data_IF_674549912875
#
_entry.id   IF_674549912875
#
_cell.length_a   1.000
_cell.length_b   1.000
_cell.length_c   1.000
_cell.angle_alpha   90.00
_cell.angle_beta   90.00
_cell.angle_gamma   90.00
#
_symmetry.space_group_name_H-M   'P 1'
#
loop_
_entity.id
_entity.type
_entity.pdbx_description
1 polymer ?
#
# COMPACT_ATOMS: atom_id res chain seq x y z
N UNK A 1 -0.51 -62.84 -39.18
CA UNK A 1 -1.31 -61.94 -38.93
C UNK A 1 -1.00 -61.41 -37.47
N UNK A 2 -1.20 -59.71 -37.01
CA UNK A 2 -0.84 -59.62 -35.87
C UNK A 2 0.78 -59.06 -35.81
N UNK A 3 1.45 -57.93 -36.81
CA UNK A 3 2.29 -57.23 -35.98
C UNK A 3 1.88 -55.29 -36.66
N UNK A 4 0.90 -55.31 -37.06
CA UNK A 4 0.32 -53.99 -37.45
C UNK A 4 -0.62 -53.29 -36.25
N UNK A 5 -0.38 -53.31 -35.01
CA UNK A 5 -1.38 -53.06 -34.29
C UNK A 5 -0.67 -52.49 -32.83
N UNK A 6 0.33 -52.61 -32.93
CA UNK A 6 1.91 -52.39 -31.86
C UNK A 6 2.16 -50.76 -31.79
N UNK A 7 2.95 -50.52 -33.17
CA UNK A 7 2.82 -49.51 -33.89
C UNK A 7 2.28 -47.90 -33.42
N UNK A 8 1.11 -48.26 -33.96
CA UNK A 8 -0.20 -47.02 -33.79
C UNK A 8 -0.55 -46.73 -32.18
N UNK A 9 -0.09 -47.44 -31.61
CA UNK A 9 -0.59 -47.59 -29.97
C UNK A 9 0.49 -46.67 -29.48
N UNK A 10 1.54 -46.73 -29.35
CA UNK A 10 3.01 -46.21 -29.66
C UNK A 10 2.78 -44.55 -29.53
N UNK A 11 2.50 -44.76 -31.20
CA UNK A 11 2.61 -42.97 -31.43
C UNK A 11 1.21 -42.23 -30.76
N UNK A 12 0.25 -42.84 -30.75
CA UNK A 12 -1.26 -42.40 -29.56
C UNK A 12 -0.81 -42.07 -28.73
N UNK A 13 -0.50 -42.38 -27.87
CA UNK A 13 0.51 -42.53 -26.45
C UNK A 13 1.24 -41.49 -26.17
N UNK A 14 2.07 -41.58 -27.23
CA UNK A 14 3.04 -40.53 -27.45
C UNK A 14 2.35 -39.08 -27.62
N UNK A 15 1.23 -38.74 -28.46
CA UNK A 15 0.70 -37.30 -28.79
C UNK A 15 -0.31 -37.19 -27.92
N UNK A 16 -0.57 -38.17 -26.88
CA UNK A 16 -1.49 -37.80 -25.75
C UNK A 16 -0.75 -37.82 -24.83
N UNK A 17 0.47 -37.74 -24.69
CA UNK A 17 1.42 -37.71 -23.45
C UNK A 17 1.47 -36.07 -23.55
N UNK A 18 1.78 -36.03 -24.75
CA UNK A 18 2.10 -34.55 -25.40
C UNK A 18 1.11 -33.15 -25.13
N UNK A 19 -0.17 -33.74 -25.58
CA UNK A 19 -1.21 -33.14 -25.38
C UNK A 19 -1.31 -32.54 -23.89
N UNK A 20 -1.08 -33.64 -22.85
CA UNK A 20 -1.23 -33.54 -21.75
C UNK A 20 -0.33 -32.65 -20.55
N UNK A 21 0.98 -32.48 -21.23
CA UNK A 21 2.06 -32.15 -20.72
C UNK A 21 1.32 -30.21 -21.34
N UNK A 22 1.25 -30.10 -22.38
CA UNK A 22 0.99 -29.17 -22.78
C UNK A 22 0.15 -28.39 -21.91
N UNK A 23 -1.41 -29.11 -21.81
CA UNK A 23 -2.76 -28.88 -21.23
C UNK A 23 -1.93 -28.21 -19.27
N UNK A 24 -1.34 -29.36 -18.89
CA UNK A 24 -0.68 -29.04 -17.46
C UNK A 24 0.03 -27.73 -17.68
N UNK A 25 1.30 -27.48 -18.37
CA UNK A 25 2.12 -26.51 -18.80
C UNK A 25 0.95 -25.15 -18.69
N UNK A 26 -0.36 -25.34 -19.57
CA UNK A 26 -1.11 -24.32 -19.92
C UNK A 26 -2.02 -23.80 -18.28
N UNK A 27 -2.61 -25.07 -17.55
CA UNK A 27 -3.19 -24.95 -16.48
C UNK A 27 -2.23 -23.87 -15.48
N UNK A 28 -0.92 -24.48 -15.66
CA UNK A 28 0.10 -23.73 -14.42
C UNK A 28 -0.09 -22.37 -14.53
N UNK A 29 0.10 -21.59 -15.61
CA UNK A 29 0.31 -20.79 -16.44
C UNK A 29 -1.25 -19.58 -15.72
N UNK A 30 -2.39 -19.89 -15.82
CA UNK A 30 -3.57 -19.40 -15.29
C UNK A 30 -3.65 -19.34 -13.56
N UNK A 31 -3.20 -20.09 -12.56
CA UNK A 31 -3.12 -20.57 -11.28
C UNK A 31 -2.26 -18.93 -10.44
N UNK A 32 -1.68 -18.08 -11.07
CA UNK A 32 -0.79 -17.42 -10.43
C UNK A 32 -1.33 -15.65 -10.55
N UNK A 33 -2.84 -15.94 -9.91
CA UNK A 33 -3.42 -14.41 -9.72
C UNK A 33 -2.51 -13.60 -8.19
N UNK A 34 -1.81 -13.32 -8.38
CA UNK A 34 -1.27 -12.44 -7.58
C UNK A 34 -2.04 -11.63 -6.74
N UNK A 35 -2.68 -11.61 -5.45
CA UNK A 35 -3.64 -11.08 -4.73
C UNK A 35 -2.12 -9.83 -4.15
N UNK A 36 -2.71 -8.57 -4.58
CA UNK A 36 -2.11 -7.37 -3.92
C UNK A 36 -2.90 -6.93 -2.62
N UNK A 37 -1.87 -6.33 -2.10
CA UNK A 37 -1.86 -5.62 -0.81
C UNK A 37 -1.91 -3.77 -0.89
N UNK A 38 -2.68 -3.06 -0.53
CA UNK A 38 -2.62 -1.43 -0.40
C UNK A 38 -2.10 -1.65 1.37
N UNK A 39 -0.59 -1.42 1.40
CA UNK A 39 -0.53 -1.28 2.75
C UNK A 39 0.39 0.31 3.07
N UNK A 40 -0.41 0.59 3.93
CA UNK A 40 -0.23 1.79 5.11
C UNK A 40 0.92 1.59 6.24
N UNK A 41 2.32 2.68 5.78
CA UNK A 41 3.07 2.32 7.24
C UNK A 41 3.21 3.73 7.97
N UNK A 42 2.43 4.02 8.91
CA UNK A 42 2.49 4.95 9.83
C UNK A 42 2.66 4.89 11.28
N UNK A 43 3.43 6.43 11.58
CA UNK A 43 3.36 6.54 13.13
C UNK A 43 1.55 6.93 13.78
N UNK A 44 2.21 5.59 14.55
CA UNK A 44 0.50 5.80 15.57
C UNK A 44 1.23 6.56 16.73
N UNK A 45 -0.15 7.49 17.13
CA UNK A 45 0.21 8.72 18.29
C UNK A 45 0.01 7.59 19.59
N UNK A 46 0.61 8.68 20.69
CA UNK A 46 0.30 7.71 22.03
C UNK A 46 -1.36 7.80 21.89
N UNK A 47 -1.84 7.03 22.70
CA UNK A 47 -3.10 7.01 23.06
C UNK A 47 -3.78 7.87 23.76
N UNK A 48 -2.95 8.86 24.30
CA UNK A 48 -3.74 10.12 25.24
C UNK A 48 -2.45 11.14 24.77
N UNK A 49 -3.36 11.82 23.70
CA UNK A 49 -2.48 12.78 23.13
C UNK A 49 -4.01 13.74 23.05
N UNK A 50 -3.21 15.33 23.12
CA UNK A 50 -3.96 16.57 22.95
C UNK A 50 -4.60 17.09 21.52
N UNK A 51 -4.00 16.19 20.66
CA UNK A 51 -4.71 16.32 19.17
C UNK A 51 -6.18 15.55 19.58
N UNK A 52 -6.16 14.86 20.00
CA UNK A 52 -7.81 14.07 19.70
C UNK A 52 -8.41 15.11 20.80
N UNK A 53 -8.15 15.42 21.80
CA UNK A 53 -9.10 16.92 22.35
C UNK A 53 -9.12 17.70 21.40
N UNK A 54 -8.38 18.55 20.73
CA UNK A 54 -8.67 19.41 19.72
C UNK A 54 -9.31 18.97 18.53
N UNK A 55 -9.40 17.47 17.87
CA UNK A 55 -10.04 17.08 17.44
C UNK A 55 -11.60 17.16 17.51
N UNK A 56 -11.99 16.85 18.82
CA UNK A 56 -13.25 16.82 19.28
C UNK A 56 -13.63 18.14 19.32
N UNK A 57 -13.08 19.16 20.08
CA UNK A 57 -13.32 20.66 20.06
C UNK A 57 -13.62 21.46 18.84
N UNK A 58 -13.14 20.78 17.75
CA UNK A 58 -13.07 21.33 16.05
C UNK A 58 -14.36 20.54 15.47
N UNK A 59 -14.58 19.59 15.56
CA UNK A 59 -16.12 18.94 15.43
C UNK A 59 -17.01 19.50 15.92
N UNK A 60 -17.27 19.95 17.39
CA UNK A 60 -17.93 20.19 17.92
C UNK A 60 -18.11 22.11 17.37
N UNK A 61 -17.26 22.57 17.20
CA UNK A 61 -17.44 23.96 16.18
C UNK A 61 -17.72 23.95 15.40
N UNK A 62 -17.56 22.86 14.32
CA UNK A 62 -17.99 22.68 13.15
C UNK A 62 -19.88 22.47 13.31
N UNK A 63 -20.25 21.59 14.27
CA UNK A 63 -21.30 21.04 14.61
C UNK A 63 -22.48 22.50 15.45
N UNK A 64 -21.63 23.43 15.71
CA UNK A 64 -22.39 24.54 16.07
C UNK A 64 -22.27 25.46 15.05
N UNK A 65 -21.71 25.33 14.39
CA UNK A 65 -21.99 26.43 13.34
C UNK A 65 -22.71 25.79 12.04
N UNK A 66 -23.09 25.02 11.67
CA UNK A 66 -24.05 23.90 11.21
C UNK A 66 -22.70 23.74 10.05
N UNK A 67 -21.89 23.52 9.78
CA UNK A 67 -20.95 23.41 8.85
C UNK A 67 -20.73 21.75 8.45
N UNK A 68 -20.98 21.07 9.62
CA UNK A 68 -20.91 19.69 8.62
C UNK A 68 -22.14 19.41 7.34
N UNK A 69 -23.65 19.84 7.72
CA UNK A 69 -24.21 19.78 6.78
C UNK A 69 -24.00 20.50 5.29
N UNK A 70 -23.65 22.05 5.44
CA UNK A 70 -23.01 22.97 4.88
C UNK A 70 -22.46 22.75 3.27
N UNK A 71 -21.09 21.59 4.00
CA UNK A 71 -19.80 21.69 3.55
C UNK A 71 -19.71 19.81 3.12
N UNK A 72 -20.59 19.20 3.48
CA UNK A 72 -20.74 17.75 3.89
C UNK A 72 -19.45 17.14 4.19
N UNK A 73 -19.29 17.59 5.28
CA UNK A 73 -18.10 17.19 5.91
C UNK A 73 -18.19 16.25 7.46
N UNK A 74 -17.97 15.28 7.25
CA UNK A 74 -18.19 13.96 8.10
C UNK A 74 -17.25 13.81 9.12
N UNK A 75 -17.68 13.84 10.50
CA UNK A 75 -16.42 13.81 11.99
C UNK A 75 -15.72 12.52 12.01
N UNK A 76 -15.07 12.73 12.26
CA UNK A 76 -13.43 11.82 11.73
C UNK A 76 -13.31 10.74 13.44
N UNK A 77 -13.70 10.83 14.19
CA UNK A 77 -13.05 10.64 15.60
C UNK A 77 -13.15 8.73 15.66
N UNK A 78 -13.90 8.18 15.27
CA UNK A 78 -14.48 6.62 15.46
C UNK A 78 -14.00 5.30 14.81
N UNK A 79 -13.52 5.82 13.57
CA UNK A 79 -13.25 4.77 12.64
C UNK A 79 -11.97 4.40 12.32
N UNK A 80 -10.96 5.74 12.25
CA UNK A 80 -9.87 5.94 12.27
C UNK A 80 -9.03 6.47 13.30
N UNK A 81 -8.18 5.55 13.95
CA UNK A 81 -7.13 6.52 14.59
C UNK A 81 -6.55 7.38 13.89
N UNK A 82 -5.82 8.45 14.47
CA UNK A 82 -4.98 9.55 14.32
C UNK A 82 -3.11 8.85 14.27
N UNK A 83 -3.09 8.80 13.50
CA UNK A 83 -1.81 8.24 12.25
C UNK A 83 -1.09 9.54 11.66
N UNK A 84 0.25 9.46 11.38
CA UNK A 84 0.83 9.89 10.62
C UNK A 84 1.54 8.87 9.21
N UNK A 85 1.27 8.91 8.03
CA UNK A 85 1.43 8.13 7.05
C UNK A 85 3.25 7.91 6.61
N UNK A 86 3.63 7.36 6.90
CA UNK A 86 5.44 7.37 6.62
C UNK A 86 5.52 6.84 5.46
N UNK A 87 4.59 5.78 4.41
CA UNK A 87 5.02 4.99 3.14
C UNK A 87 3.63 4.55 3.01
N UNK A 88 3.53 4.18 1.57
CA UNK A 88 1.97 3.76 1.04
C UNK A 88 1.97 3.30 0.02
N UNK A 89 2.10 1.76 -0.15
CA UNK A 89 2.43 1.28 -1.47
C UNK A 89 1.39 0.42 -1.45
N UNK A 90 1.51 -0.45 -2.61
CA UNK A 90 1.01 -1.78 -3.09
C UNK A 90 2.06 -2.62 -3.02
N UNK A 91 1.83 -3.64 -2.91
CA UNK A 91 2.49 -4.83 -2.04
C UNK A 91 1.93 -6.94 -2.40
N UNK A 92 2.76 -7.75 -3.47
CA UNK A 92 1.88 -8.93 -3.10
C UNK A 92 1.76 -9.08 -2.24
N UNK A 93 0.67 -10.14 -2.06
CA UNK A 93 0.37 -10.83 -0.81
C UNK A 93 1.59 -11.26 0.14
N UNK A 94 2.41 -12.47 -1.05
CA UNK A 94 3.65 -12.73 -0.27
C UNK A 94 4.21 -12.46 0.33
N UNK A 95 4.92 -11.10 -0.05
CA UNK A 95 5.71 -10.17 0.70
C UNK A 95 5.07 -9.80 2.30
N UNK A 96 3.65 -9.97 2.35
CA UNK A 96 3.47 -9.30 4.05
C UNK A 96 4.37 -9.54 5.35
N UNK A 97 4.46 -11.00 5.16
CA UNK A 97 5.40 -11.44 6.33
C UNK A 97 6.89 -10.77 6.39
N UNK A 98 7.45 -10.28 5.44
CA UNK A 98 9.03 -9.63 5.25
C UNK A 98 8.33 -8.03 5.54
N UNK A 99 7.89 -7.77 4.76
CA UNK A 99 7.23 -6.01 5.35
C UNK A 99 6.84 -5.76 6.53
N UNK A 100 6.36 -6.81 7.91
CA UNK A 100 6.50 -6.67 9.10
C UNK A 100 7.46 -6.70 9.21
N UNK A 101 8.23 -8.10 9.33
CA UNK A 101 10.03 -8.12 9.61
C UNK A 101 10.66 -7.00 9.84
N UNK A 102 10.72 -6.21 8.51
CA UNK A 102 11.51 -5.21 8.10
C UNK A 102 10.97 -4.12 8.95
N UNK A 103 9.57 -3.68 9.03
CA UNK A 103 8.97 -2.76 9.91
C UNK A 103 9.20 -2.58 11.00
N UNK A 104 9.07 -3.65 11.66
CA UNK A 104 9.11 -4.32 12.98
C UNK A 104 10.68 -4.02 13.61
N UNK A 105 11.62 -4.15 12.73
CA UNK A 105 13.37 -4.04 12.81
C UNK A 105 13.55 -2.21 12.64
N UNK A 106 13.15 -1.42 11.58
CA UNK A 106 13.36 -0.14 12.03
C UNK A 106 12.07 0.21 13.16
N UNK A 107 11.30 -0.17 13.66
CA UNK A 107 10.91 0.65 15.03
C UNK A 107 10.91 -0.30 15.97
N UNK A 108 12.26 -0.96 16.75
CA UNK A 108 12.73 -1.13 17.22
C UNK A 108 13.62 -0.23 17.78
N UNK A 109 14.58 0.16 16.66
CA UNK A 109 15.60 1.25 16.66
C UNK A 109 15.25 2.74 16.93
N UNK A 110 13.79 2.82 16.45
CA UNK A 110 13.46 4.22 16.36
C UNK A 110 13.24 4.90 17.53
N UNK A 111 13.93 6.15 17.88
CA UNK A 111 12.96 6.68 19.49
C UNK A 111 11.93 7.45 19.36
N UNK A 112 11.41 8.30 20.04
CA UNK A 112 10.14 8.87 20.36
C UNK A 112 10.47 9.76 19.41
N UNK A 113 9.60 10.12 18.36
CA UNK A 113 9.86 11.48 17.65
C UNK A 113 8.87 12.79 18.13
N UNK A 114 9.05 13.53 18.42
CA UNK A 114 8.09 14.68 18.67
C UNK A 114 8.07 15.33 17.50
N UNK A 115 6.63 15.62 17.09
CA UNK A 115 5.57 15.83 15.87
C UNK A 115 5.15 17.43 16.34
N UNK A 116 5.32 18.32 15.66
CA UNK A 116 4.89 20.02 15.49
C UNK A 116 3.59 19.81 14.49
N UNK A 117 2.25 20.40 14.76
CA UNK A 117 1.34 20.38 13.90
C UNK A 117 1.40 22.18 13.02
N UNK A 118 0.97 22.45 11.93
CA UNK A 118 0.88 23.71 11.11
C UNK A 118 -0.52 24.44 11.78
N UNK A 119 -1.09 23.83 10.39
CA UNK A 119 -2.41 24.48 10.06
C UNK A 119 -2.98 23.13 9.37
N UNK A 120 -4.77 23.92 9.41
CA UNK A 120 -5.43 22.73 8.64
C UNK A 120 -5.48 23.16 7.20
N UNK A 121 -5.44 22.27 6.56
CA UNK A 121 -5.75 21.93 5.31
C UNK A 121 -6.81 21.16 4.76
N UNK A 122 -7.63 21.62 3.91
CA UNK A 122 -8.32 21.15 3.05
C UNK A 122 -7.87 20.64 1.85
N UNK A 123 -7.92 19.19 1.23
CA UNK A 123 -7.45 18.48 0.39
C UNK A 123 -8.93 18.58 -0.89
N UNK A 124 -8.12 18.23 -1.54
CA UNK A 124 -9.11 18.30 -2.79
C UNK A 124 -10.26 17.10 -2.50
N UNK A 125 -9.82 16.09 -1.89
CA UNK A 125 -10.56 14.71 -2.06
C UNK A 125 -11.24 15.29 -0.85
N UNK A 126 -12.19 16.37 0.09
CA UNK A 126 -13.24 16.70 1.00
C UNK A 126 -12.49 16.50 2.48
N UNK A 127 -11.19 16.01 2.17
CA UNK A 127 -10.62 15.38 4.30
C UNK A 127 -10.35 17.25 4.42
N UNK A 128 -10.29 17.36 5.68
CA UNK A 128 -9.29 18.14 6.70
C UNK A 128 -8.13 17.71 6.97
N UNK A 129 -7.29 17.80 7.07
CA UNK A 129 -5.85 17.74 7.48
C UNK A 129 -5.51 18.22 8.34
N UNK A 130 -4.52 18.16 9.74
CA UNK A 130 -3.99 18.82 10.34
C UNK A 130 -2.39 18.90 9.60
N UNK A 131 -1.77 19.47 9.05
CA UNK A 131 -0.54 19.64 8.57
C UNK A 131 0.89 19.75 9.57
N UNK A 132 1.59 18.22 9.48
CA UNK A 132 2.33 18.04 10.53
C UNK A 132 4.07 18.98 9.39
N UNK A 133 4.35 19.93 10.26
CA UNK A 133 5.82 20.41 10.41
C UNK A 133 7.25 19.53 9.63
N UNK A 134 7.45 19.65 8.77
CA UNK A 134 8.14 19.05 8.18
C UNK A 134 9.86 18.88 9.31
N UNK A 135 10.09 17.56 9.37
CA UNK A 135 11.32 18.02 10.28
C UNK A 135 12.63 16.56 9.13
N UNK A 136 13.74 16.69 9.70
CA UNK A 136 14.31 15.61 9.18
C UNK A 136 14.35 14.42 9.64
N UNK A 137 14.29 14.40 11.05
CA UNK A 137 14.00 13.04 12.07
C UNK A 137 12.79 12.13 11.43
N UNK A 138 11.79 13.12 10.68
CA UNK A 138 10.38 12.56 10.00
C UNK A 138 10.56 12.19 8.78
N UNK A 139 11.54 13.02 7.70
CA UNK A 139 12.34 12.31 6.60
C UNK A 139 12.68 11.59 6.40
N UNK A 140 13.76 11.44 7.36
CA UNK A 140 14.71 10.60 7.25
C UNK A 140 14.01 9.25 7.94
N UNK A 141 13.30 9.21 8.56
CA UNK A 141 12.81 8.04 8.78
C UNK A 141 11.21 7.11 7.60
N UNK A 142 10.66 8.15 7.04
CA UNK A 142 9.76 7.86 5.64
C UNK A 142 10.97 7.14 4.65
N UNK A 143 12.23 8.03 4.97
CA UNK A 143 13.36 7.06 3.75
C UNK A 143 13.69 6.02 4.20
N UNK A 144 13.71 6.16 5.42
CA UNK A 144 14.23 4.51 5.86
C UNK A 144 13.08 3.72 5.22
N UNK A 145 11.83 3.31 5.72
CA UNK A 145 10.93 2.93 5.25
C UNK A 145 11.06 2.44 3.53
N UNK A 146 11.03 4.06 3.18
CA UNK A 146 11.05 3.55 1.20
C UNK A 146 11.95 2.65 1.22
N UNK A 147 13.36 3.21 1.32
CA UNK A 147 14.48 1.92 1.24
C UNK A 147 14.20 0.73 1.19
N UNK A 148 13.68 0.21 2.61
CA UNK A 148 13.31 -1.33 3.01
C UNK A 148 12.70 -1.98 1.98
N UNK A 149 11.42 -1.11 2.04
CA UNK A 149 10.07 -1.89 1.10
C UNK A 149 10.03 -1.63 -0.38
N UNK A 150 10.56 -0.65 -0.70
CA UNK A 150 10.67 -0.14 -2.06
C UNK A 150 10.57 -1.30 -3.09
N UNK A 151 11.63 -2.43 -2.66
CA UNK A 151 12.03 -4.07 -3.51
C UNK A 151 10.69 -4.79 -3.11
N UNK A 152 9.87 -4.73 -2.62
CA UNK A 152 9.06 -5.20 -2.36
C UNK A 152 7.53 -5.33 -2.87
N UNK A 153 7.50 -4.12 -3.71
CA UNK A 153 6.15 -3.30 -4.26
C UNK A 153 6.27 -4.16 -5.28
N UNK A 154 4.86 -4.04 -4.83
CA UNK A 154 4.13 -5.02 -6.82
C UNK A 154 4.23 -4.04 -7.68
N UNK A 155 5.27 -4.72 -9.02
CA UNK A 155 5.63 -3.51 -10.07
C UNK A 155 4.52 -3.25 -11.18
N UNK A 156 3.20 -4.24 -10.85
CA UNK A 156 2.01 -3.44 -11.87
C UNK A 156 0.99 -3.05 -11.21
N UNK A 157 1.27 -2.42 -10.05
CA UNK A 157 0.90 -1.17 -9.47
C UNK A 157 0.22 -0.12 -10.22
N UNK A 158 -0.61 0.90 -10.34
CA UNK A 158 -1.17 1.65 -10.98
C UNK A 158 -1.39 2.83 -10.31
N UNK A 159 -1.25 4.15 -10.47
CA UNK A 159 -0.92 5.32 -9.48
C UNK A 159 -2.26 5.26 -8.51
N UNK A 160 -2.26 5.55 -7.26
CA UNK A 160 -3.47 5.56 -6.53
C UNK A 160 -3.87 7.12 -7.09
N UNK A 161 -5.59 7.08 -7.06
CA UNK A 161 -6.09 8.53 -7.39
C UNK A 161 -5.98 9.85 -6.56
N UNK A 162 -5.36 9.80 -5.25
CA UNK A 162 -4.87 10.70 -4.51
C UNK A 162 -3.28 11.29 -5.25
N UNK A 163 -2.95 10.39 -5.89
CA UNK A 163 -1.58 11.25 -6.60
C UNK A 163 -1.50 11.30 -7.60
N UNK A 164 -2.75 10.76 -8.63
CA UNK A 164 -2.49 10.61 -9.74
C UNK A 164 -2.59 12.27 -10.78
N UNK A 165 -3.27 13.30 -9.63
CA UNK A 165 -3.49 14.45 -10.08
C UNK A 165 -1.89 15.08 -9.66
N UNK A 166 -1.31 14.85 -8.94
CA UNK A 166 0.32 15.57 -9.28
C UNK A 166 1.12 14.80 -9.84
N UNK A 167 1.72 15.42 -10.92
CA UNK A 167 2.50 15.21 -11.74
C UNK A 167 3.70 15.16 -10.87
N UNK A 168 4.28 15.71 -9.61
CA UNK A 168 5.54 15.07 -9.17
C UNK A 168 5.44 13.81 -8.20
N UNK A 169 4.37 13.59 -7.84
CA UNK A 169 4.20 11.95 -7.08
C UNK A 169 4.08 11.50 -7.99
N UNK A 170 3.42 11.58 -9.25
CA UNK A 170 3.05 10.39 -10.65
C UNK A 170 4.63 9.90 -10.58
N UNK A 171 5.37 11.08 -10.94
CA UNK A 171 6.81 10.89 -11.09
C UNK A 171 7.96 9.93 -10.59
N UNK A 172 7.57 10.39 -8.89
CA UNK A 172 8.41 9.71 -7.28
C UNK A 172 7.49 8.12 -7.85
N UNK A 173 6.28 7.67 -7.66
CA UNK A 173 5.41 6.48 -7.59
C UNK A 173 6.36 5.77 -8.74
N UNK A 174 6.18 6.47 -10.29
CA UNK A 174 7.01 5.95 -11.55
C UNK A 174 8.86 5.09 -11.27
N UNK A 175 9.25 5.77 -10.79
CA UNK A 175 10.63 5.81 -10.74
C UNK A 175 10.93 4.80 -9.64
N UNK A 176 10.25 5.21 -8.30
CA UNK A 176 10.42 3.95 -7.80
C UNK A 176 10.58 2.67 -7.97
N UNK A 177 9.19 2.37 -8.90
CA UNK A 177 9.21 1.08 -9.54
C UNK A 177 10.43 0.50 -10.04
N UNK A 178 10.42 1.83 -11.52
CA UNK A 178 11.63 1.50 -12.46
C UNK A 178 13.10 1.23 -11.78
N UNK A 179 13.70 1.56 -10.71
CA UNK A 179 14.59 1.33 -10.62
C UNK A 179 15.07 -0.26 -9.76
N UNK A 180 14.23 -0.58 -9.57
CA UNK A 180 14.01 -2.43 -9.07
C UNK A 180 13.50 -3.31 -10.61
N UNK A 181 13.15 -2.78 -11.45
CA UNK A 181 13.48 -3.37 -13.30
C UNK A 181 14.51 -3.72 -13.74
N UNK A 182 15.76 -2.81 -13.31
CA UNK A 182 16.95 -2.92 -14.01
C UNK A 182 17.89 -3.41 -12.66
#
# INVERSE_FOLDING_TARGET
MCYWTADNRKLFQHRMLLYFTGLIAYLITYSTQANTLSINVYLKLKSENQVVFLIKDFNQFLQQKGLFHTYNISPFIYEHPLHITLYLATYKKQHLLEIMKQTQLIAKQQKQVIISTRLFLASPNGYVMLSVKRTNKLQELSNKILNSLAGLRDPTALVPEWAAADTKRVALFTQSIVSLSS
#
